data_IF_707633565881
#
_entry.id   IF_707633565881
#
_cell.length_a   1.000
_cell.length_b   1.000
_cell.length_c   1.000
_cell.angle_alpha   90.00
_cell.angle_beta   90.00
_cell.angle_gamma   90.00
#
_symmetry.space_group_name_H-M   'P 1'
#
loop_
_entity.id
_entity.type
_entity.pdbx_description
1 polymer ?
#
# COMPACT_ATOMS: atom_id res chain seq x y z
N UNK A 1 6.55 -34.09 15.21
CA UNK A 1 5.59 -33.21 14.09
C UNK A 1 6.51 -32.59 12.86
N UNK A 2 5.91 -33.29 11.82
CA UNK A 2 6.58 -32.73 10.52
C UNK A 2 5.92 -31.27 9.93
N UNK A 3 6.87 -30.19 10.15
CA UNK A 3 6.75 -28.92 9.51
C UNK A 3 6.58 -29.40 8.19
N UNK A 4 4.98 -29.10 7.99
CA UNK A 4 4.98 -28.69 6.38
C UNK A 4 6.41 -28.06 5.36
N UNK A 5 7.11 -28.75 4.11
CA UNK A 5 7.56 -27.60 3.61
C UNK A 5 7.19 -26.40 3.02
N UNK A 6 5.72 -26.53 2.42
CA UNK A 6 4.77 -25.32 2.38
C UNK A 6 4.99 -24.58 3.75
N UNK A 7 4.62 -24.38 4.70
CA UNK A 7 4.53 -23.56 6.00
C UNK A 7 5.74 -22.86 5.86
N UNK A 8 6.95 -23.47 6.01
CA UNK A 8 8.55 -22.88 5.41
C UNK A 8 8.80 -21.83 4.51
N UNK A 9 7.91 -22.32 3.06
CA UNK A 9 7.88 -21.54 2.18
C UNK A 9 6.95 -20.14 2.30
N UNK A 10 5.63 -19.99 2.66
CA UNK A 10 5.10 -19.54 3.05
C UNK A 10 5.21 -18.31 4.25
N UNK A 11 6.16 -18.62 5.13
CA UNK A 11 6.25 -17.76 5.91
C UNK A 11 7.90 -17.25 6.18
N UNK A 12 8.96 -17.80 4.82
CA UNK A 12 9.72 -17.12 4.46
C UNK A 12 9.28 -16.37 3.25
N UNK A 13 8.44 -16.64 2.51
CA UNK A 13 7.76 -15.29 1.93
C UNK A 13 6.94 -14.19 2.43
N UNK A 14 6.42 -14.62 3.54
CA UNK A 14 5.55 -13.43 4.24
C UNK A 14 6.87 -12.17 4.88
N UNK A 15 7.85 -12.83 5.22
CA UNK A 15 8.86 -12.07 6.01
C UNK A 15 9.25 -10.87 4.73
N UNK A 16 9.41 -11.50 3.73
CA UNK A 16 9.69 -10.23 2.58
C UNK A 16 8.35 -9.10 1.95
N UNK A 17 7.59 -9.54 2.61
CA UNK A 17 6.21 -9.46 1.57
C UNK A 17 4.54 -9.06 2.32
N UNK A 18 4.63 -9.54 3.77
CA UNK A 18 3.64 -8.78 4.84
C UNK A 18 3.79 -8.28 5.54
N UNK A 19 3.81 -6.99 6.37
CA UNK A 19 3.88 -5.50 7.41
C UNK A 19 2.66 -6.08 7.80
N UNK A 20 2.71 -6.18 9.32
CA UNK A 20 1.20 -5.93 10.01
C UNK A 20 1.91 -4.95 11.46
N UNK A 21 0.96 -3.84 11.77
CA UNK A 21 1.10 -3.21 12.81
C UNK A 21 -0.04 -2.98 13.35
N UNK A 22 -0.23 -2.33 14.53
CA UNK A 22 -1.67 -1.95 15.20
C UNK A 22 -1.84 -0.34 14.90
N UNK A 23 -2.90 -0.03 14.59
CA UNK A 23 -3.29 1.61 14.65
C UNK A 23 -3.58 1.74 16.48
N UNK A 24 -2.78 2.39 16.50
CA UNK A 24 -2.61 3.30 17.69
C UNK A 24 -4.33 3.95 18.68
N UNK A 25 -5.06 4.25 17.27
CA UNK A 25 -5.89 5.07 17.71
C UNK A 25 -7.47 4.30 17.83
N UNK A 26 -7.09 2.89 17.08
CA UNK A 26 -8.46 1.75 17.01
C UNK A 26 -7.95 0.80 17.32
N UNK A 27 -6.57 0.64 17.92
CA UNK A 27 -6.45 -1.16 18.40
C UNK A 27 -6.48 -2.01 17.24
N UNK A 28 -6.79 -1.36 15.83
CA UNK A 28 -7.01 -2.82 14.72
C UNK A 28 -5.74 -2.86 14.29
N UNK A 29 -5.54 -4.07 13.85
CA UNK A 29 -4.32 -4.70 13.33
C UNK A 29 -4.11 -4.75 11.77
N UNK A 30 -3.59 -3.79 11.13
CA UNK A 30 -3.60 -3.35 9.53
C UNK A 30 -2.38 -4.24 8.91
N UNK A 31 -3.28 -4.99 7.98
CA UNK A 31 -1.89 -5.97 7.45
C UNK A 31 -2.26 -4.99 6.00
N UNK A 32 -0.74 -5.27 5.79
CA UNK A 32 -0.27 -4.63 4.38
C UNK A 32 0.27 -5.65 3.19
N UNK A 33 0.32 -6.19 2.36
CA UNK A 33 0.84 -7.46 1.23
C UNK A 33 1.40 -6.42 0.01
N UNK A 34 2.67 -6.84 0.04
CA UNK A 34 3.48 -6.08 -1.54
C UNK A 34 3.12 -7.50 -2.17
N UNK A 35 3.07 -7.85 -2.80
CA UNK A 35 2.64 -8.98 -4.24
C UNK A 35 3.86 -9.15 -4.94
N UNK A 36 4.07 -7.69 -5.86
CA UNK A 36 5.25 -7.60 -6.22
C UNK A 36 6.45 -6.45 -6.06
N UNK A 37 7.74 -6.71 -6.29
CA UNK A 37 8.53 -5.78 -6.41
C UNK A 37 9.67 -6.37 -6.13
N UNK A 38 11.34 -5.86 -6.08
CA UNK A 38 12.35 -6.19 -5.50
C UNK A 38 11.90 -6.62 -3.81
N UNK A 39 12.67 -7.78 -3.49
CA UNK A 39 12.03 -7.71 -2.28
C UNK A 39 12.26 -6.96 -1.07
N UNK A 40 10.36 -6.63 -0.84
CA UNK A 40 10.56 -5.52 -0.43
C UNK A 40 10.67 -4.92 1.02
N UNK A 41 11.19 -5.75 1.33
CA UNK A 41 12.74 -6.03 2.79
C UNK A 41 14.14 -6.04 2.96
N UNK A 42 14.28 -6.62 2.07
CA UNK A 42 15.76 -6.86 1.89
C UNK A 42 16.75 -5.78 0.94
N UNK A 43 17.80 -5.41 1.94
CA UNK A 43 18.40 -4.15 1.62
C UNK A 43 19.69 -4.23 0.61
N UNK A 44 19.30 -5.17 -0.40
CA UNK A 44 20.80 -4.73 -1.52
C UNK A 44 20.96 -4.72 -3.33
N UNK A 45 19.58 -4.15 -3.44
CA UNK A 45 19.39 -3.59 -4.51
C UNK A 45 19.06 -1.82 -5.00
N UNK A 46 20.23 -0.88 -5.44
CA UNK A 46 20.17 0.17 -6.07
C UNK A 46 19.73 0.26 -7.13
N UNK A 47 18.15 -0.23 -7.33
CA UNK A 47 17.42 -0.01 -8.59
C UNK A 47 16.89 1.72 -8.71
N UNK A 48 17.02 2.17 -10.10
CA UNK A 48 16.90 3.76 -10.42
C UNK A 48 15.19 3.48 -10.28
N UNK A 49 14.48 2.46 -10.06
CA UNK A 49 13.14 2.53 -10.13
C UNK A 49 12.62 1.32 -9.09
N UNK A 50 11.55 1.78 -8.35
CA UNK A 50 10.62 0.56 -7.62
C UNK A 50 9.83 0.32 -7.58
N UNK A 51 9.49 -0.75 -8.40
CA UNK A 51 8.30 -1.50 -9.13
C UNK A 51 7.21 -2.27 -7.72
N UNK A 52 5.96 -1.49 -7.67
CA UNK A 52 5.62 -2.32 -6.72
C UNK A 52 3.81 -2.57 -6.48
N UNK A 53 3.61 -3.68 -5.78
CA UNK A 53 1.97 -4.08 -6.22
C UNK A 53 1.36 -3.90 -4.87
N UNK A 54 1.00 -3.32 -4.17
CA UNK A 54 0.31 -3.04 -2.67
C UNK A 54 -0.76 -3.28 -2.70
N UNK A 55 -1.33 -4.35 -1.68
CA UNK A 55 -2.85 -4.51 -1.40
C UNK A 55 -2.74 -3.91 0.43
N UNK A 56 -4.00 -3.85 0.86
CA UNK A 56 -4.29 -3.39 2.25
C UNK A 56 -5.67 -3.48 2.27
N UNK A 57 -6.50 -4.74 2.79
CA UNK A 57 -7.89 -5.17 3.16
C UNK A 57 -7.94 -4.15 4.35
N UNK A 58 -8.92 -3.25 4.19
CA UNK A 58 -9.25 -2.20 5.07
C UNK A 58 -10.64 -2.15 4.77
N UNK A 59 -11.83 -2.00 5.59
CA UNK A 59 -12.79 -1.56 6.14
C UNK A 59 -14.20 -1.81 4.80
N UNK A 60 -13.48 -3.52 4.65
CA UNK A 60 -14.21 -4.66 3.87
C UNK A 60 -14.51 -4.70 2.52
N UNK A 61 -12.76 -3.66 2.45
CA UNK A 61 -12.34 -3.90 0.96
C UNK A 61 -10.92 -4.08 1.05
N UNK A 62 -10.20 -3.93 -0.13
CA UNK A 62 -9.58 -4.36 -0.42
C UNK A 62 -8.91 -3.09 -1.58
N UNK A 63 -7.94 -2.36 -0.66
CA UNK A 63 -7.17 -0.84 -1.69
C UNK A 63 -5.86 -1.48 -2.43
N UNK A 64 -5.92 -1.25 -3.69
CA UNK A 64 -4.87 -1.36 -4.39
C UNK A 64 -3.80 -0.05 -5.06
N UNK A 65 -2.59 0.13 -4.22
CA UNK A 65 -1.94 0.54 -5.13
C UNK A 65 -0.93 -0.18 -6.41
N UNK A 66 -0.55 -0.25 -6.84
CA UNK A 66 0.29 -0.83 -8.14
C UNK A 66 0.73 0.10 -9.24
N UNK A 67 2.20 0.10 -9.24
CA UNK A 67 2.80 1.12 -10.10
C UNK A 67 4.50 0.68 -9.87
N UNK A 68 5.26 2.23 -10.10
CA UNK A 68 6.78 2.17 -9.54
C UNK A 68 7.17 3.59 -9.32
N UNK A 69 8.24 3.53 -8.50
CA UNK A 69 8.48 5.45 -7.88
C UNK A 69 10.24 5.20 -8.57
N UNK A 70 10.74 5.90 -9.25
CA UNK A 70 11.67 6.67 -9.47
C UNK A 70 12.51 7.03 -7.77
N UNK A 71 13.43 6.13 -7.70
CA UNK A 71 13.81 6.40 -6.47
C UNK A 71 15.22 7.54 -6.24
N UNK A 72 15.31 8.12 -7.58
CA UNK A 72 16.65 9.29 -7.41
C UNK A 72 16.03 10.78 -7.28
N UNK A 73 14.44 10.76 -8.10
CA UNK A 73 13.70 11.87 -8.29
C UNK A 73 12.47 11.60 -7.32
N UNK A 74 12.12 10.53 -6.64
CA UNK A 74 10.70 10.36 -5.81
C UNK A 74 9.65 10.40 -6.53
N UNK A 75 9.40 10.30 -8.41
CA UNK A 75 8.44 10.42 -8.58
C UNK A 75 7.51 9.44 -8.75
N UNK A 76 6.46 9.09 -8.49
CA UNK A 76 5.47 8.48 -8.43
C UNK A 76 4.94 8.03 -9.91
N UNK A 77 4.30 6.89 -10.16
CA UNK A 77 3.36 6.71 -11.44
C UNK A 77 2.21 5.26 -11.27
N UNK A 78 1.87 5.59 -10.03
CA UNK A 78 0.79 4.27 -9.97
C UNK A 78 -0.49 4.42 -10.05
N UNK A 79 -1.53 3.08 -10.24
CA UNK A 79 -2.58 3.03 -10.00
C UNK A 79 -3.28 3.00 -8.87
N UNK A 80 -4.06 3.42 -8.37
CA UNK A 80 -4.60 3.46 -7.24
C UNK A 80 -6.39 3.02 -7.53
N UNK A 81 -6.65 1.52 -6.65
CA UNK A 81 -7.68 0.76 -7.20
C UNK A 81 -8.18 0.26 -5.71
N UNK A 82 -9.65 -0.06 -5.88
CA UNK A 82 -10.31 -1.23 -4.72
C UNK A 82 -10.48 -2.64 -5.29
N UNK A 83 -10.53 -3.47 -4.61
CA UNK A 83 -11.21 -5.05 -4.80
C UNK A 83 -12.03 -5.34 -4.35
N UNK A 84 -13.41 -5.65 -4.24
CA UNK A 84 -14.48 -6.80 -3.18
C UNK A 84 -14.16 -7.49 -3.61
N UNK A 85 -14.76 -8.40 -2.48
CA UNK A 85 -14.29 -10.21 -2.82
C UNK A 85 -15.32 -10.90 -4.14
N UNK A 86 -16.52 -9.67 -4.13
CA UNK A 86 -17.77 -10.24 -5.22
C UNK A 86 -17.34 -9.54 -6.46
N UNK A 87 -16.76 -8.43 -6.89
CA UNK A 87 -16.64 -7.59 -8.05
C UNK A 87 -14.92 -7.34 -8.23
N UNK A 88 -14.62 -7.21 -9.74
CA UNK A 88 -13.64 -6.92 -10.17
C UNK A 88 -13.24 -5.31 -9.85
N UNK A 89 -11.70 -5.27 -9.66
CA UNK A 89 -11.13 -3.95 -9.56
C UNK A 89 -11.82 -2.88 -9.96
N UNK A 90 -11.87 -1.77 -9.19
CA UNK A 90 -12.78 -0.81 -9.78
C UNK A 90 -11.55 0.56 -9.61
N UNK A 91 -10.93 0.79 -10.86
CA UNK A 91 -10.13 1.61 -10.64
C UNK A 91 -10.00 3.27 -10.16
N UNK A 92 -9.79 4.00 -9.43
CA UNK A 92 -10.08 5.12 -8.41
C UNK A 92 -9.28 5.97 -9.15
N UNK A 93 -8.07 6.08 -8.93
CA UNK A 93 -7.14 7.71 -9.57
C UNK A 93 -5.84 7.00 -10.15
N UNK A 94 -5.35 8.03 -10.96
CA UNK A 94 -3.59 7.77 -11.34
C UNK A 94 -3.14 8.45 -10.24
N UNK A 95 -1.96 7.75 -10.11
CA UNK A 95 -0.80 8.76 -8.90
C UNK A 95 0.03 9.03 -9.17
N UNK A 96 -0.08 10.52 -9.92
CA UNK A 96 1.28 11.12 -10.26
C UNK A 96 1.90 12.06 -9.81
N UNK A 97 3.39 12.61 -9.41
CA UNK A 97 4.07 13.05 -8.94
C UNK A 97 4.81 13.21 -8.22
N UNK A 98 5.79 14.02 -7.22
CA UNK A 98 6.46 13.62 -6.49
C UNK A 98 6.04 13.34 -5.09
N UNK A 99 6.47 12.61 -4.38
CA UNK A 99 6.28 12.27 -2.94
C UNK A 99 7.11 12.83 -2.23
N UNK A 100 7.75 13.82 -2.40
CA UNK A 100 8.11 14.61 -1.00
C UNK A 100 7.27 16.10 -0.66
N UNK A 101 6.41 16.39 -2.08
CA UNK A 101 5.54 17.53 -2.07
C UNK A 101 4.11 16.95 -1.55
N UNK A 102 4.19 15.45 -1.63
CA UNK A 102 2.85 14.64 -1.21
C UNK A 102 1.94 14.35 -2.71
N UNK A 103 1.57 13.87 -2.85
CA UNK A 103 0.56 13.59 -3.76
C UNK A 103 -0.54 12.98 -3.70
N UNK A 104 -1.73 13.86 -3.71
CA UNK A 104 -3.51 13.93 -3.80
C UNK A 104 -3.90 13.59 -4.08
N UNK A 105 -4.72 12.94 -4.20
CA UNK A 105 -6.20 12.21 -4.99
C UNK A 105 -7.48 11.91 -4.39
N UNK A 106 -8.11 12.67 -5.28
CA UNK A 106 -9.76 12.61 -4.40
C UNK A 106 -10.51 11.72 -5.84
N UNK A 107 -11.53 10.55 -5.13
CA UNK A 107 -12.26 9.55 -5.92
C UNK A 107 -13.21 9.12 -5.36
N UNK A 108 -14.52 9.12 -6.67
CA UNK A 108 -15.62 9.33 -6.50
C UNK A 108 -16.79 8.22 -7.43
N UNK A 109 -16.23 6.62 -6.85
CA UNK A 109 -17.19 5.88 -7.95
C UNK A 109 -17.70 4.86 -7.15
N UNK A 110 -18.93 5.00 -7.46
CA UNK A 110 -20.22 3.66 -6.86
C UNK A 110 -20.97 3.86 -5.42
N UNK A 111 -19.46 3.04 -4.69
CA UNK A 111 -19.65 2.35 -3.06
C UNK A 111 -18.39 3.05 -2.16
N UNK A 112 -17.61 4.04 -2.73
CA UNK A 112 -16.42 4.43 -2.17
C UNK A 112 -16.08 5.88 -2.73
N UNK A 113 -15.95 6.70 -2.07
CA UNK A 113 -15.74 8.32 -2.25
C UNK A 113 -14.64 8.89 -1.38
N UNK A 114 -13.91 9.35 -1.25
CA UNK A 114 -12.95 9.99 -0.71
C UNK A 114 -11.85 10.60 -0.90
N UNK A 115 -10.61 10.58 -0.29
CA UNK A 115 -9.45 11.21 -0.64
C UNK A 115 -8.10 10.31 0.10
N UNK A 116 -7.16 9.99 -0.92
CA UNK A 116 -5.45 9.50 -0.41
C UNK A 116 -4.71 10.30 -0.67
N UNK A 117 -3.88 10.88 0.13
CA UNK A 117 -2.81 11.47 0.28
C UNK A 117 -1.28 9.99 0.28
N UNK A 118 -0.60 10.20 -0.90
CA UNK A 118 0.37 9.28 -0.93
C UNK A 118 2.06 10.31 -0.05
N UNK A 119 2.36 9.71 0.30
CA UNK A 119 4.14 10.67 0.54
C UNK A 119 5.11 9.69 1.20
N UNK A 120 6.37 10.78 1.41
CA UNK A 120 7.58 9.78 2.05
C UNK A 120 7.89 10.04 3.71
N UNK A 121 7.86 9.65 4.78
CA UNK A 121 8.48 9.86 5.65
C UNK A 121 8.95 8.62 6.30
N UNK A 122 10.27 9.37 7.03
CA UNK A 122 10.68 8.23 7.78
C UNK A 122 11.21 7.14 7.05
N UNK A 123 11.62 6.86 5.89
CA UNK A 123 12.33 5.87 5.17
C UNK A 123 11.07 5.30 4.12
N UNK A 124 9.83 5.52 3.96
CA UNK A 124 8.76 4.51 4.33
C UNK A 124 7.63 5.37 3.27
N UNK A 125 6.98 4.64 2.27
CA UNK A 125 5.88 5.07 1.66
C UNK A 125 4.41 5.11 2.37
N UNK A 126 3.51 6.34 2.78
CA UNK A 126 2.53 6.28 3.43
C UNK A 126 1.55 6.99 2.67
N UNK A 127 -0.01 6.22 2.76
CA UNK A 127 -0.66 7.08 2.61
C UNK A 127 -1.64 7.45 4.01
N UNK A 128 -2.05 8.74 3.81
CA UNK A 128 -3.52 9.08 4.68
C UNK A 128 -4.69 9.36 3.85
N UNK A 129 -5.63 8.18 4.30
CA UNK A 129 -7.03 7.90 3.52
C UNK A 129 -8.05 7.93 4.35
N UNK A 130 -8.74 8.83 3.74
CA UNK A 130 -10.41 9.15 4.00
C UNK A 130 -11.43 9.07 3.35
N UNK A 131 -12.39 8.07 3.30
CA UNK A 131 -13.47 7.38 2.61
C UNK A 131 -14.62 6.97 3.64
N UNK A 132 -15.54 7.19 2.33
CA UNK A 132 -16.77 6.84 2.80
C UNK A 132 -17.40 5.02 1.80
N UNK A 133 -17.39 4.16 2.56
CA UNK A 133 -17.14 2.95 1.89
C UNK A 133 -18.65 2.48 2.36
N UNK A 134 -19.70 1.91 0.91
CA UNK A 134 -20.85 1.30 1.45
C UNK A 134 -22.00 2.36 2.26
N UNK A 135 -21.67 3.55 2.32
CA UNK A 135 -22.31 4.68 2.90
C UNK A 135 -21.68 4.92 4.67
N UNK A 136 -20.85 4.17 5.02
CA UNK A 136 -19.84 4.86 6.05
C UNK A 136 -18.50 4.69 6.17
N UNK A 137 -18.59 6.27 6.93
CA UNK A 137 -17.17 6.75 6.15
C UNK A 137 -16.54 6.50 7.48
N UNK A 138 -15.46 6.36 7.08
CA UNK A 138 -13.83 6.21 7.90
C UNK A 138 -12.79 7.21 7.85
N UNK A 139 -11.78 7.07 8.64
CA UNK A 139 -10.54 8.08 8.54
C UNK A 139 -10.34 9.26 9.42
N UNK A 140 -9.62 10.45 8.92
CA UNK A 140 -8.57 10.39 8.56
C UNK A 140 -7.59 8.89 9.07
N UNK A 141 -7.28 8.26 8.20
CA UNK A 141 -5.91 6.95 8.70
C UNK A 141 -5.20 7.05 8.22
N UNK A 142 -3.32 6.99 8.84
CA UNK A 142 -2.45 6.59 8.31
C UNK A 142 -1.90 5.21 8.01
N UNK A 143 -1.42 5.06 6.64
CA UNK A 143 -0.96 3.88 6.44
C UNK A 143 0.07 3.55 6.57
N UNK A 144 1.17 2.55 6.37
CA UNK A 144 2.59 2.64 6.47
C UNK A 144 2.12 1.59 5.36
N UNK A 145 3.08 1.76 4.01
CA UNK A 145 2.98 0.64 3.24
C UNK A 145 3.87 -0.23 3.01
N UNK A 146 4.94 0.70 2.21
CA UNK A 146 6.31 0.03 2.02
C UNK A 146 7.30 0.77 2.57
N UNK A 147 8.67 0.05 2.90
CA UNK A 147 9.98 0.99 3.05
C UNK A 147 10.64 1.34 1.59
N UNK A 148 10.96 2.90 1.74
CA UNK A 148 11.77 3.03 0.25
C UNK A 148 13.10 2.85 0.78
N UNK A 149 13.75 2.30 0.25
CA UNK A 149 15.52 1.56 0.47
C UNK A 149 16.60 2.89 0.57
N UNK A 150 16.02 3.72 -0.10
CA UNK A 150 17.06 4.87 -0.31
C UNK A 150 17.11 6.60 0.35
N UNK A 151 15.93 6.64 1.40
CA UNK A 151 15.45 7.71 2.00
C UNK A 151 16.25 8.07 3.20
N UNK A 152 17.35 8.26 3.24
CA UNK A 152 17.72 8.61 4.39
C UNK A 152 17.93 10.39 5.00
#
# INVERSE_FOLDING_TARGET
MSTDLSDIELEKWLEGHHHQYEDPLTAEIIHVYAIAGAPVFHNDTKVPRYDFDIEVPLWGITWVLKGYIDVGTFEINAEFSVRTPIITPFRLAAVKGNLKDGVKVSFDVSFVKGEAKFYIFGGWLWVDLSATVFGTTYGPLKVKLIPLPFVD
#
